data_IF_476419160477
#
_entry.id   IF_476419160477
#
_cell.length_a   1.000
_cell.length_b   1.000
_cell.length_c   1.000
_cell.angle_alpha   90.00
_cell.angle_beta   90.00
_cell.angle_gamma   90.00
#
_symmetry.space_group_name_H-M   'P 1'
#
loop_
_entity.id
_entity.type
_entity.pdbx_description
1 polymer ?
#
# COMPACT_ATOMS: atom_id res chain seq x y z
N UNK A 1 -21.65 -6.06 17.96
CA UNK A 1 -20.59 -4.76 17.59
C UNK A 1 -19.53 -5.88 17.81
N UNK A 2 -18.53 -5.83 16.69
CA UNK A 2 -17.31 -5.84 16.43
C UNK A 2 -16.36 -4.65 16.26
N UNK A 3 -14.85 -4.60 16.75
CA UNK A 3 -14.18 -3.00 16.27
C UNK A 3 -13.72 -4.10 14.62
N UNK A 4 -13.60 -5.24 14.59
CA UNK A 4 -13.12 -5.86 13.22
C UNK A 4 -14.07 -6.61 12.46
N UNK A 5 -13.92 -6.85 11.65
CA UNK A 5 -14.49 -8.82 10.96
C UNK A 5 -14.38 -9.51 11.71
N UNK A 6 -15.34 -10.74 11.45
CA UNK A 6 -14.50 -11.85 11.77
C UNK A 6 -13.77 -12.65 10.85
N UNK A 7 -13.27 -13.86 11.01
CA UNK A 7 -12.15 -14.57 9.99
C UNK A 7 -12.90 -15.11 8.78
N UNK A 8 -14.22 -15.11 9.46
CA UNK A 8 -14.81 -15.76 7.49
C UNK A 8 -15.58 -14.77 7.26
N UNK A 9 -16.01 -13.42 7.85
CA UNK A 9 -16.18 -12.19 6.81
C UNK A 9 -15.15 -11.54 6.18
N UNK A 10 -14.03 -11.90 6.69
CA UNK A 10 -12.49 -11.54 5.80
C UNK A 10 -12.14 -12.59 4.72
N UNK A 11 -12.58 -13.79 4.80
CA UNK A 11 -12.65 -15.12 3.80
C UNK A 11 -13.77 -14.42 2.42
N UNK A 12 -14.72 -14.07 3.04
CA UNK A 12 -15.68 -13.68 2.43
C UNK A 12 -15.31 -12.79 1.55
N UNK A 13 -14.94 -11.59 2.36
CA UNK A 13 -14.79 -10.52 1.39
C UNK A 13 -13.40 -10.49 0.50
N UNK A 14 -12.48 -11.18 0.80
CA UNK A 14 -11.48 -11.65 -0.20
C UNK A 14 -11.29 -12.80 -0.58
N UNK A 15 -12.67 -13.61 -1.33
CA UNK A 15 -13.28 -14.56 -1.66
C UNK A 15 -11.84 -15.07 -2.88
N UNK A 16 -11.35 -14.48 -3.30
CA UNK A 16 -10.56 -14.91 -4.73
C UNK A 16 -9.41 -14.50 -4.31
N UNK A 17 -8.94 -14.39 -2.96
CA UNK A 17 -7.05 -14.46 -2.48
C UNK A 17 -6.70 -15.72 -3.01
N UNK A 18 -5.45 -16.08 -3.84
CA UNK A 18 -5.30 -17.10 -3.83
C UNK A 18 -3.99 -17.68 -3.12
N UNK A 19 -3.71 -16.82 -2.01
CA UNK A 19 -2.48 -16.98 -1.04
C UNK A 19 -3.21 -17.77 0.70
N UNK A 20 -1.99 -18.05 0.99
CA UNK A 20 -2.25 -18.05 2.72
C UNK A 20 -3.13 -17.07 3.22
N UNK A 21 -3.92 -17.28 4.39
CA UNK A 21 -4.00 -16.16 5.41
C UNK A 21 -3.41 -16.17 6.85
N UNK A 22 -3.26 -15.00 7.20
CA UNK A 22 -3.11 -14.31 8.42
C UNK A 22 -4.40 -15.23 9.39
N UNK A 23 -3.94 -15.14 10.78
CA UNK A 23 -5.01 -15.67 11.92
C UNK A 23 -6.71 -14.86 12.08
N UNK A 24 -6.14 -13.41 11.21
CA UNK A 24 -7.49 -12.87 11.07
C UNK A 24 -8.23 -12.87 9.85
N UNK A 25 -7.20 -14.04 8.80
CA UNK A 25 -8.37 -14.15 7.78
C UNK A 25 -7.54 -13.41 6.58
N UNK A 26 -6.94 -11.71 7.32
CA UNK A 26 -6.31 -11.44 6.08
C UNK A 26 -6.07 -12.28 5.23
N UNK A 27 -5.26 -11.58 3.81
CA UNK A 27 -4.79 -12.41 2.50
C UNK A 27 -3.05 -12.22 3.12
N UNK A 28 -2.26 -13.03 2.89
CA UNK A 28 -1.12 -13.27 3.01
C UNK A 28 0.15 -13.59 2.06
N UNK A 29 0.04 -12.58 1.19
CA UNK A 29 0.48 -12.47 -0.45
C UNK A 29 1.84 -12.71 0.15
N UNK A 30 2.62 -13.53 -0.68
CA UNK A 30 3.77 -13.95 -0.15
C UNK A 30 5.29 -13.06 0.04
N UNK A 31 6.08 -12.99 0.76
CA UNK A 31 7.01 -11.84 1.00
C UNK A 31 7.98 -11.72 -0.42
N UNK A 32 8.59 -12.71 -0.92
CA UNK A 32 8.78 -13.06 -2.41
C UNK A 32 8.35 -12.36 -3.26
N UNK A 33 6.55 -11.94 -3.30
CA UNK A 33 5.97 -11.22 -4.01
C UNK A 33 6.27 -9.41 -3.53
N UNK A 34 6.15 -9.29 -2.43
CA UNK A 34 6.86 -7.83 -1.96
C UNK A 34 7.67 -7.36 -2.23
N UNK A 35 8.44 -8.27 -2.32
CA UNK A 35 9.93 -7.64 -2.40
C UNK A 35 10.48 -7.66 -3.96
N UNK A 36 9.98 -8.66 -4.91
CA UNK A 36 9.72 -8.17 -6.57
C UNK A 36 8.94 -6.75 -7.41
N UNK A 37 7.57 -6.56 -6.02
CA UNK A 37 6.96 -5.66 -6.62
C UNK A 37 7.82 -4.32 -5.94
N UNK A 38 8.62 -4.17 -5.24
CA UNK A 38 9.55 -2.82 -5.03
C UNK A 38 10.42 -2.58 -6.36
N UNK A 39 10.36 -2.79 -7.54
CA UNK A 39 10.83 -3.16 -9.13
C UNK A 39 9.54 -2.80 -9.73
N UNK A 40 8.33 -2.34 -9.50
CA UNK A 40 7.30 -2.45 -10.26
C UNK A 40 7.38 -0.71 -10.32
N UNK A 41 6.86 -0.21 -11.35
CA UNK A 41 6.28 1.25 -11.32
C UNK A 41 4.95 1.50 -11.38
N UNK A 42 4.18 2.53 -11.00
CA UNK A 42 2.97 3.14 -10.83
C UNK A 42 1.90 2.48 -12.20
N UNK A 43 2.70 2.92 -13.18
CA UNK A 43 2.09 2.90 -14.39
C UNK A 43 1.93 1.31 -15.07
N UNK A 44 3.10 0.48 -14.94
CA UNK A 44 3.43 -1.14 -15.06
C UNK A 44 1.75 -1.61 -14.40
N UNK A 45 1.36 -1.39 -12.89
CA UNK A 45 0.95 -1.78 -11.79
C UNK A 45 -0.68 -1.33 -12.77
N UNK A 46 -0.53 0.22 -12.82
CA UNK A 46 -2.02 0.64 -13.20
C UNK A 46 -2.64 -0.51 -14.37
N UNK A 47 -1.16 -0.42 -15.66
CA UNK A 47 -1.80 -1.57 -16.85
C UNK A 47 -2.16 -2.71 -16.32
N UNK A 48 -1.85 -3.06 -15.25
CA UNK A 48 -2.43 -4.28 -14.96
C UNK A 48 -3.93 -4.47 -14.73
N UNK A 49 -4.40 -3.43 -13.81
CA UNK A 49 -5.36 -2.95 -13.05
C UNK A 49 -6.33 -3.23 -13.97
N UNK A 50 -6.42 -1.94 -15.07
CA UNK A 50 -7.15 -1.27 -15.99
C UNK A 50 -7.71 -2.61 -16.81
N UNK A 51 -6.60 -3.03 -17.23
CA UNK A 51 -6.81 -4.27 -18.07
C UNK A 51 -8.16 -5.54 -17.31
N UNK A 52 -7.92 -5.75 -16.14
CA UNK A 52 -9.41 -6.09 -14.88
C UNK A 52 -10.31 -5.02 -14.47
N UNK A 53 -10.66 -4.44 -15.20
CA UNK A 53 -11.56 -3.06 -14.99
C UNK A 53 -11.39 -2.62 -13.60
N UNK A 54 -10.38 -2.54 -12.73
CA UNK A 54 -9.81 -1.72 -11.42
C UNK A 54 -9.34 -0.38 -12.34
N UNK A 55 -10.68 0.46 -12.57
CA UNK A 55 -10.27 2.26 -13.09
C UNK A 55 -9.83 3.47 -11.58
N UNK A 56 -10.23 2.65 -10.33
CA UNK A 56 -10.15 3.31 -8.90
C UNK A 56 -9.20 3.15 -8.27
N UNK A 57 -7.83 2.46 -8.39
CA UNK A 57 -6.70 2.15 -7.79
C UNK A 57 -5.61 2.98 -7.17
N UNK A 58 -5.39 4.21 -8.22
CA UNK A 58 -4.28 4.70 -7.91
C UNK A 58 -4.95 6.49 -6.94
N UNK A 59 -4.02 7.05 -5.97
CA UNK A 59 -4.40 8.07 -6.08
C UNK A 59 -3.04 8.78 -5.45
N UNK A 60 -3.07 10.21 -6.23
CA UNK A 60 -1.40 11.05 -5.99
C UNK A 60 -1.92 11.60 -4.75
N UNK A 61 -1.05 12.98 -4.84
CA UNK A 61 -1.14 14.60 -4.34
C UNK A 61 -0.75 13.94 -2.95
N UNK A 62 0.51 12.92 -2.54
CA UNK A 62 0.41 12.59 -1.07
C UNK A 62 1.61 14.04 -0.61
N UNK A 63 1.68 13.71 0.26
CA UNK A 63 3.19 14.48 0.97
C UNK A 63 3.69 13.38 1.63
N UNK A 64 4.99 13.35 1.22
CA UNK A 64 5.69 12.30 1.89
C UNK A 64 6.91 12.67 2.73
N UNK A 65 7.09 11.82 3.77
CA UNK A 65 7.99 11.85 4.34
C UNK A 65 10.14 11.15 4.03
N UNK A 66 9.82 10.42 3.32
CA UNK A 66 10.85 9.68 2.26
C UNK A 66 10.62 9.90 0.98
N UNK A 67 10.77 11.14 0.07
CA UNK A 67 10.36 11.43 -1.42
C UNK A 67 11.39 10.12 -2.32
N UNK A 68 11.20 9.84 -3.12
CA UNK A 68 12.01 8.72 -3.72
C UNK A 68 12.18 7.38 -3.22
N UNK A 69 11.71 7.03 -2.02
CA UNK A 69 11.58 5.85 -1.52
C UNK A 69 10.46 4.47 -1.83
N UNK A 70 10.35 3.59 -2.32
CA UNK A 70 9.39 2.41 -2.61
C UNK A 70 8.93 2.15 -1.39
N UNK A 71 7.49 2.02 -0.91
CA UNK A 71 6.73 1.04 0.07
C UNK A 71 6.09 0.14 -0.66
N UNK A 72 6.18 -0.44 0.23
CA UNK A 72 5.46 -2.26 -0.18
C UNK A 72 4.91 -2.83 0.95
N UNK A 73 3.65 -2.89 1.16
CA UNK A 73 3.23 -3.77 2.08
C UNK A 73 1.62 -4.59 2.37
N UNK A 74 1.32 -5.07 2.90
CA UNK A 74 -0.04 -6.04 2.97
C UNK A 74 -1.05 -4.68 3.41
N UNK A 75 -1.96 -4.24 3.44
CA UNK A 75 -3.17 -3.50 3.84
C UNK A 75 -3.05 -3.99 5.23
N UNK A 76 -3.18 -3.04 6.58
CA UNK A 76 -4.03 -3.01 7.34
C UNK A 76 -5.04 -1.88 7.81
N UNK A 77 -5.72 -2.51 7.30
CA UNK A 77 -6.77 -1.03 7.40
C UNK A 77 -7.49 -0.42 8.45
N UNK A 78 -7.78 1.11 8.52
CA UNK A 78 -8.57 1.49 9.46
C UNK A 78 -9.50 2.67 9.24
N UNK A 79 -10.69 2.97 9.53
CA UNK A 79 -11.28 4.50 9.28
C UNK A 79 -11.58 4.77 11.14
N UNK A 80 -11.44 6.35 10.87
CA UNK A 80 -11.78 6.68 11.68
C UNK A 80 -12.71 7.37 11.19
N UNK A 81 -14.16 8.29 12.05
CA UNK A 81 -15.14 8.75 11.69
C UNK A 81 -15.50 10.01 13.17
N UNK A 82 -15.72 11.37 12.62
CA UNK A 82 -15.60 12.46 14.03
C UNK A 82 -16.39 11.49 15.17
N UNK A 83 -15.89 12.63 16.28
CA UNK A 83 -16.43 11.22 17.49
C UNK A 83 -17.54 12.17 17.78
N UNK A 84 -18.47 10.75 18.29
CA UNK A 84 -19.50 10.98 18.98
C UNK A 84 -19.62 9.95 20.12
N UNK A 85 -19.83 11.48 21.20
CA UNK A 85 -19.95 10.45 22.37
C UNK A 85 -20.51 9.06 22.55
N UNK A 86 -21.74 8.60 22.45
CA UNK A 86 -22.59 7.20 21.94
C UNK A 86 -22.32 6.42 21.23
N UNK A 87 -21.17 6.92 19.50
CA UNK A 87 -20.61 5.65 19.56
C UNK A 87 -19.55 5.22 20.16
N UNK A 88 -18.52 6.66 20.55
CA UNK A 88 -17.40 6.55 20.86
C UNK A 88 -17.26 5.20 22.30
N UNK A 89 -17.98 5.63 22.89
CA UNK A 89 -18.16 4.60 24.51
C UNK A 89 -18.57 3.05 22.99
N UNK A 90 -19.43 2.89 22.82
CA UNK A 90 -19.87 1.69 22.30
C UNK A 90 -18.66 0.90 21.90
N UNK A 91 -17.91 1.55 21.23
CA UNK A 91 -16.36 0.99 20.30
C UNK A 91 -15.27 0.67 21.56
N UNK A 92 -15.43 1.71 22.41
CA UNK A 92 -14.19 1.69 23.98
C UNK A 92 -15.12 0.28 24.53
N UNK A 93 -16.12 -0.02 24.37
CA UNK A 93 -16.73 -1.58 25.17
C UNK A 93 -16.47 -2.24 24.31
N UNK A 94 -16.39 -2.26 22.70
CA UNK A 94 -16.46 -3.63 22.23
C UNK A 94 -14.89 -3.88 22.44
N UNK A 95 -13.81 -2.40 22.08
CA UNK A 95 -12.61 -3.10 22.52
C UNK A 95 -11.99 -3.48 23.59
N UNK A 96 -12.68 -3.62 24.48
CA UNK A 96 -12.52 -4.12 25.87
C UNK A 96 -12.87 -5.79 25.87
N UNK A 97 -14.19 -5.87 25.37
CA UNK A 97 -14.22 -7.48 25.56
C UNK A 97 -13.69 -8.02 24.09
N UNK A 98 -12.93 -7.31 23.30
CA UNK A 98 -11.84 -7.94 22.64
C UNK A 98 -10.63 -7.66 23.00
N UNK A 99 -10.14 -7.59 23.85
CA UNK A 99 -9.14 -7.90 25.13
C UNK A 99 -7.65 -6.68 24.89
N UNK A 100 -8.43 -5.55 23.84
CA UNK A 100 -8.09 -4.12 23.92
C UNK A 100 -7.31 -3.13 24.55
N UNK A 101 -7.98 -3.67 25.76
CA UNK A 101 -8.26 -2.90 27.46
C UNK A 101 -6.47 -2.30 27.57
N UNK A 102 -5.56 -3.15 27.37
CA UNK A 102 -4.42 -2.62 28.00
C UNK A 102 -3.41 -1.76 26.96
N UNK A 103 -4.04 -1.40 25.59
CA UNK A 103 -3.26 -1.05 24.78
C UNK A 103 -3.35 0.44 24.51
N UNK A 104 -3.99 1.34 25.02
CA UNK A 104 -4.13 2.49 25.23
C UNK A 104 -5.24 2.71 24.29
N UNK A 105 -4.87 4.02 23.42
CA UNK A 105 -5.91 4.46 22.69
C UNK A 105 -6.29 4.16 21.51
N UNK A 106 -7.32 4.41 20.27
CA UNK A 106 -7.91 3.39 19.46
C UNK A 106 -6.87 3.85 18.25
N UNK A 107 -5.91 4.50 18.21
CA UNK A 107 -4.78 4.45 17.14
C UNK A 107 -3.81 3.57 17.32
N UNK A 108 -3.44 3.25 18.29
CA UNK A 108 -2.48 2.52 19.15
C UNK A 108 -3.01 0.96 19.03
N UNK A 109 -4.75 0.77 18.79
CA UNK A 109 -4.99 -0.53 18.26
C UNK A 109 -4.83 -0.98 17.05
N UNK A 110 -4.77 -0.19 16.33
CA UNK A 110 -4.58 -0.06 14.95
C UNK A 110 -2.65 -0.75 14.54
N UNK A 111 -2.08 0.14 15.79
CA UNK A 111 -0.63 -0.16 15.06
C UNK A 111 -0.30 -1.75 16.02
N UNK A 112 -0.85 -2.42 17.15
CA UNK A 112 -0.50 -3.61 17.38
C UNK A 112 -1.22 -4.26 17.03
N UNK A 113 -1.61 -4.41 15.91
CA UNK A 113 -2.43 -5.16 15.18
C UNK A 113 -1.09 -5.33 13.86
N UNK A 114 -0.55 -5.07 13.45
CA UNK A 114 0.40 -5.09 12.50
C UNK A 114 1.31 -6.09 12.34
N UNK A 115 1.91 -6.55 11.15
CA UNK A 115 3.15 -7.78 11.41
C UNK A 115 4.01 -7.09 10.34
N UNK A 116 5.26 -7.96 10.20
CA UNK A 116 6.22 -7.53 9.17
C UNK A 116 5.40 -7.64 8.03
N UNK A 117 6.12 -6.57 7.06
CA UNK A 117 5.35 -6.16 5.73
C UNK A 117 4.05 -6.09 5.73
N UNK A 118 3.78 -5.56 7.05
CA UNK A 118 2.58 -4.68 6.40
C UNK A 118 2.41 -3.45 6.03
N UNK A 119 1.49 -2.47 5.70
CA UNK A 119 1.32 -1.01 5.53
C UNK A 119 0.18 -0.85 6.26
N UNK A 120 0.46 0.26 7.10
CA UNK A 120 -0.94 0.81 8.00
C UNK A 120 -1.30 1.73 6.94
N UNK A 121 -2.61 1.27 7.18
CA UNK A 121 -3.58 2.52 6.02
C UNK A 121 -4.72 2.79 6.50
N UNK A 122 -4.92 3.90 6.91
CA UNK A 122 -5.87 4.81 7.98
C UNK A 122 -6.32 5.60 6.85
N UNK A 123 -7.68 5.71 7.36
CA UNK A 123 -8.78 7.39 7.03
C UNK A 123 -9.03 7.72 7.89
N UNK A 124 -8.72 9.24 8.35
CA UNK A 124 -9.19 9.63 9.30
C UNK A 124 -10.18 11.26 8.69
N UNK A 125 -10.34 11.05 7.81
CA UNK A 125 -11.16 11.73 6.85
C UNK A 125 -10.43 12.84 6.69
N UNK A 126 -9.35 13.09 6.03
CA UNK A 126 -8.95 13.97 5.91
C UNK A 126 -8.32 15.14 6.85
N UNK A 127 -8.57 14.55 8.24
CA UNK A 127 -8.07 15.57 9.03
C UNK A 127 -6.55 15.86 9.62
N UNK A 128 -6.43 17.05 9.45
CA UNK A 128 -5.01 17.33 9.92
C UNK A 128 -5.39 18.02 11.09
N UNK A 129 -5.19 19.15 11.60
CA UNK A 129 -5.32 19.87 12.82
C UNK A 129 -6.20 18.92 13.78
N UNK A 130 -6.01 18.29 14.91
CA UNK A 130 -6.40 17.49 15.89
C UNK A 130 -6.28 15.85 15.27
N UNK A 131 -5.88 15.50 13.85
CA UNK A 131 -6.20 14.32 12.99
C UNK A 131 -4.81 13.52 13.23
N UNK A 132 -3.74 13.65 14.05
CA UNK A 132 -2.53 13.47 13.75
C UNK A 132 -2.26 11.93 14.41
N UNK A 133 -2.74 10.54 13.42
CA UNK A 133 -2.73 9.68 13.93
C UNK A 133 -1.61 9.00 14.49
N UNK A 134 -0.22 9.61 14.22
CA UNK A 134 1.19 8.94 14.39
C UNK A 134 1.78 10.07 14.92
N UNK A 135 2.40 9.74 15.96
CA UNK A 135 3.52 10.77 16.45
C UNK A 135 5.00 10.21 16.33
N UNK A 136 6.51 10.52 16.77
CA UNK A 136 7.87 9.83 17.06
C UNK A 136 7.03 8.52 17.71
N UNK A 137 6.80 8.00 18.65
CA UNK A 137 6.81 7.14 19.37
C UNK A 137 5.72 6.04 18.60
N UNK A 138 5.05 6.10 18.40
CA UNK A 138 4.03 5.76 17.43
C UNK A 138 4.54 5.38 16.02
N UNK A 139 5.06 5.90 15.35
CA UNK A 139 6.07 5.48 14.31
C UNK A 139 6.79 4.87 14.00
N UNK A 140 7.62 5.10 15.20
CA UNK A 140 8.83 3.97 15.30
C UNK A 140 8.22 3.00 15.68
N UNK A 141 7.17 2.73 16.59
CA UNK A 141 6.49 1.10 16.57
C UNK A 141 6.17 0.58 15.38
N UNK A 142 5.31 1.52 14.42
CA UNK A 142 5.19 1.31 13.08
C UNK A 142 6.48 0.73 12.14
N UNK A 143 7.30 1.14 12.09
CA UNK A 143 8.56 0.84 11.68
C UNK A 143 9.23 -0.29 12.16
N UNK A 144 8.89 -0.29 13.67
CA UNK A 144 9.39 -1.67 14.04
C UNK A 144 8.72 -3.05 14.03
N UNK A 145 7.64 -2.58 13.89
CA UNK A 145 6.33 -4.03 13.17
C UNK A 145 6.55 -4.14 11.96
N UNK A 146 6.77 -3.30 10.72
CA UNK A 146 6.31 -3.61 9.50
C UNK A 146 7.71 -3.74 9.11
N UNK A 147 8.56 -2.88 9.46
CA UNK A 147 9.72 -2.24 7.96
C UNK A 147 9.14 -2.27 6.41
N UNK A 148 7.70 -1.00 6.49
CA UNK A 148 7.19 -0.47 5.39
C UNK A 148 6.83 0.68 5.34
N UNK A 149 5.80 1.18 6.62
CA UNK A 149 5.50 2.55 6.90
C UNK A 149 3.72 2.55 6.77
N UNK A 150 3.26 3.67 6.52
CA UNK A 150 2.21 3.96 6.46
C UNK A 150 1.44 4.91 5.42
N UNK A 151 -0.18 4.92 4.71
CA UNK A 151 -0.18 5.60 4.22
C UNK A 151 -1.60 6.01 5.12
N UNK A 152 -2.00 7.44 5.32
CA UNK A 152 -2.55 8.50 6.30
C UNK A 152 -3.59 9.50 5.71
N UNK A 153 -4.51 9.39 5.60
CA UNK A 153 -5.68 10.08 4.72
C UNK A 153 -6.11 11.43 6.12
N UNK A 154 -5.02 12.00 6.37
CA UNK A 154 -4.95 12.73 7.23
C UNK A 154 -3.62 13.21 7.69
N UNK A 155 -3.38 13.61 8.98
CA UNK A 155 -2.13 14.34 9.60
C UNK A 155 -0.85 13.08 10.45
N UNK A 156 0.19 13.82 10.51
CA UNK A 156 0.57 13.39 11.70
C UNK A 156 1.58 14.59 12.31
N UNK A 157 2.16 13.90 13.37
CA UNK A 157 3.26 14.97 13.89
C UNK A 157 4.33 14.44 14.26
N UNK A 158 5.31 15.52 15.15
CA UNK A 158 7.00 14.84 15.23
C UNK A 158 7.60 14.63 13.82
N UNK A 159 7.28 15.41 12.59
CA UNK A 159 8.01 15.33 11.95
C UNK A 159 9.37 15.03 11.44
N UNK A 160 10.16 15.77 12.42
CA UNK A 160 11.27 15.71 12.65
C UNK A 160 11.86 14.25 12.83
N UNK A 161 11.70 13.39 13.61
CA UNK A 161 11.85 12.42 14.41
C UNK A 161 11.12 11.12 13.40
N UNK A 162 10.12 11.54 12.40
CA UNK A 162 9.58 10.27 11.70
C UNK A 162 10.83 10.50 10.16
N UNK A 163 11.23 11.31 9.89
CA UNK A 163 12.16 11.63 8.74
C UNK A 163 14.12 10.78 8.95
N UNK A 164 13.68 10.52 10.03
CA UNK A 164 15.10 9.99 10.72
C UNK A 164 14.33 8.47 10.45
N UNK A 165 13.49 8.27 10.37
CA UNK A 165 13.29 6.53 10.34
C UNK A 165 13.51 6.31 8.71
N UNK A 166 14.56 5.94 8.24
CA UNK A 166 15.18 6.22 6.79
C UNK A 166 14.61 4.65 5.96
N UNK A 167 14.29 3.91 6.70
CA UNK A 167 13.56 2.46 6.50
C UNK A 167 11.79 2.11 6.00
N UNK A 168 11.61 3.65 6.10
CA UNK A 168 9.82 3.19 6.08
C UNK A 168 9.44 4.42 5.41
N UNK A 169 8.37 4.95 4.92
CA UNK A 169 7.94 6.06 4.34
C UNK A 169 6.29 6.54 5.09
N UNK A 170 5.97 7.60 5.02
CA UNK A 170 4.58 7.89 5.66
C UNK A 170 4.06 8.75 4.43
N UNK A 171 3.09 8.30 3.94
CA UNK A 171 1.92 9.25 3.05
C UNK A 171 1.18 9.90 3.85
N UNK A 172 0.76 11.05 3.79
CA UNK A 172 0.01 11.79 4.91
C UNK A 172 -0.67 13.10 4.05
N UNK A 173 -2.06 13.51 4.57
CA UNK A 173 -2.04 14.89 4.04
C UNK A 173 -1.46 16.05 4.88
N UNK A 174 -1.02 16.26 5.81
CA UNK A 174 -0.52 17.09 6.30
C UNK A 174 0.39 17.03 7.88
N UNK A 175 1.25 17.92 8.30
CA UNK A 175 1.59 18.07 9.74
C UNK A 175 1.21 18.90 10.72
N UNK A 176 0.84 18.96 11.61
CA UNK A 176 0.50 19.37 12.38
C UNK A 176 0.69 19.27 14.18
N UNK A 177 1.06 19.87 14.99
CA UNK A 177 1.54 19.97 16.65
C UNK A 177 0.44 19.04 17.40
N UNK A 178 -0.58 19.41 17.06
CA UNK A 178 -1.76 18.75 17.95
C UNK A 178 -1.34 16.96 18.17
N UNK A 179 -2.00 16.38 19.38
CA UNK A 179 -2.42 14.86 19.67
C UNK A 179 -3.95 14.79 18.32
N UNK A 180 -4.37 13.17 18.07
CA UNK A 180 -5.24 12.72 17.51
C UNK A 180 -5.93 13.41 19.13
N UNK A 181 -7.30 13.74 18.52
CA UNK A 181 -8.34 14.38 19.46
C UNK A 181 -9.67 13.99 18.07
N UNK A 182 -10.83 14.56 19.28
CA UNK A 182 -12.43 14.35 18.21
C UNK A 182 -12.71 13.14 17.28
N UNK A 183 -12.02 12.45 17.06
CA UNK A 183 -12.12 10.99 16.76
C UNK A 183 -12.83 9.96 16.76
N UNK A 184 -13.17 8.65 16.49
CA UNK A 184 -13.58 7.24 17.15
C UNK A 184 -13.78 6.39 15.76
N UNK A 185 -12.72 5.49 16.14
CA UNK A 185 -12.21 3.90 15.09
C UNK A 185 -13.62 3.58 14.67
N UNK A 186 -14.18 3.43 13.66
CA UNK A 186 -15.60 3.01 13.26
C UNK A 186 -14.97 1.55 12.85
N UNK A 187 -14.15 1.12 12.65
CA UNK A 187 -13.33 -0.42 11.90
C UNK A 187 -12.01 -0.47 11.60
N UNK A 188 -11.32 -1.54 11.99
CA UNK A 188 -10.14 -2.25 11.53
C UNK A 188 -10.32 -3.23 10.96
N UNK A 189 -9.83 -3.40 9.75
CA UNK A 189 -9.90 -4.71 9.25
C UNK A 189 -10.66 -4.46 8.18
N UNK A 190 -11.39 -3.44 7.46
CA UNK A 190 -12.71 -3.56 7.27
C UNK A 190 -12.48 -2.55 5.77
N UNK A 191 -12.85 -2.75 4.66
CA UNK A 191 -12.92 -1.82 3.21
C UNK A 191 -13.30 -0.76 3.77
N UNK A 192 -11.91 0.49 3.56
CA UNK A 192 -11.71 1.61 3.34
C UNK A 192 -11.54 2.50 2.20
N UNK A 193 -11.91 3.89 2.09
CA UNK A 193 -11.56 4.57 1.15
C UNK A 193 -10.36 6.27 1.34
N UNK A 194 -9.57 5.79 0.59
CA UNK A 194 -8.12 6.99 1.28
C UNK A 194 -7.83 7.55 -0.46
N UNK A 195 -8.54 9.03 -0.58
CA UNK A 195 -8.97 9.51 -1.71
C UNK A 195 -9.97 8.94 -2.57
N UNK A 196 -9.47 8.85 -3.39
CA UNK A 196 -9.97 8.24 -4.85
C UNK A 196 -10.27 6.84 -4.82
N UNK A 197 -9.75 6.24 -4.24
CA UNK A 197 -9.62 4.96 -3.97
C UNK A 197 -9.95 3.34 -2.93
N UNK A 198 -10.35 2.37 -3.32
CA UNK A 198 -10.54 1.68 -2.30
C UNK A 198 -9.37 0.39 -1.76
N UNK A 199 -9.35 0.44 -0.70
CA UNK A 199 -8.54 -0.85 -0.08
C UNK A 199 -9.35 -1.47 0.54
N UNK A 200 -9.06 -2.90 0.57
CA UNK A 200 -9.36 -3.75 1.05
C UNK A 200 -8.25 -4.12 2.06
N UNK A 201 -8.50 -4.61 3.13
CA UNK A 201 -7.53 -5.60 3.94
C UNK A 201 -6.79 -6.88 3.18
N UNK A 202 -5.47 -6.35 3.62
CA UNK A 202 -4.77 -7.48 2.67
C UNK A 202 -4.24 -6.94 1.46
N UNK A 203 -4.80 -6.41 0.92
CA UNK A 203 -3.76 -5.70 -0.85
C UNK A 203 -2.98 -5.14 -0.61
N UNK A 204 -2.48 -5.44 -1.52
CA UNK A 204 -0.47 -4.74 -1.94
C UNK A 204 -0.49 -3.37 -2.35
N UNK A 205 -0.57 -2.54 -1.06
CA UNK A 205 -0.13 -1.53 -1.45
C UNK A 205 1.32 -1.32 -2.01
N UNK A 206 1.31 -0.22 -3.60
CA UNK A 206 2.53 -0.26 -3.34
C UNK A 206 2.45 1.30 -3.58
N UNK A 207 3.79 1.76 -2.66
CA UNK A 207 3.81 4.05 -2.84
C UNK A 207 5.18 3.84 -3.31
N UNK A 208 4.46 4.59 -4.42
CA UNK A 208 5.96 5.43 -5.33
C UNK A 208 5.59 7.14 -4.88
N UNK A 209 6.86 7.71 -5.87
CA UNK A 209 6.85 9.22 -5.78
C UNK A 209 5.53 9.82 -6.53
N UNK A 210 5.07 8.80 -7.41
CA UNK A 210 3.63 9.20 -8.17
C UNK A 210 2.52 9.54 -6.88
N UNK A 211 2.63 8.23 -5.97
CA UNK A 211 1.35 8.37 -4.76
C UNK A 211 1.64 6.38 -5.00
N UNK A 212 0.02 6.29 -4.66
CA UNK A 212 -0.51 4.83 -4.01
C UNK A 212 -1.39 4.37 -5.25
N UNK A 213 -1.22 2.60 -5.21
CA UNK A 213 -1.65 2.20 -5.79
C UNK A 213 -2.34 1.22 -4.54
N UNK A 214 -3.29 0.46 -5.11
CA UNK A 214 -3.48 -0.48 -3.93
C UNK A 214 -4.30 -1.81 -5.18
N UNK A 215 -3.56 -2.41 -4.94
CA UNK A 215 -3.44 -4.52 -5.52
C UNK A 215 -4.09 -5.30 -4.98
N UNK A 216 -5.31 -5.59 -5.63
CA UNK A 216 -6.04 -7.12 -4.94
C UNK A 216 -4.65 -8.14 -5.19
N UNK A 217 -4.98 -8.95 -3.85
CA UNK A 217 -4.18 -10.43 -3.93
C UNK A 217 -3.68 -11.21 -4.63
N UNK A 218 -5.33 -11.43 -5.91
CA UNK A 218 -5.04 -12.25 -7.05
C UNK A 218 -4.48 -11.39 -8.08
N UNK A 219 -4.35 -10.20 -8.20
CA UNK A 219 -3.61 -9.78 -9.14
C UNK A 219 -1.97 -9.27 -8.72
N UNK A 220 -1.75 -9.70 -7.64
CA UNK A 220 -0.52 -9.27 -7.27
C UNK A 220 0.60 -10.08 -7.94
N UNK A 221 0.58 -11.24 -8.77
CA UNK A 221 1.43 -12.07 -9.53
C UNK A 221 1.39 -11.64 -10.94
N UNK A 222 0.48 -11.19 -11.30
CA UNK A 222 0.40 -10.50 -12.64
C UNK A 222 1.51 -9.82 -12.83
N UNK A 223 0.99 -8.52 -12.08
CA UNK A 223 1.34 -7.04 -11.57
C UNK A 223 3.45 -6.92 -11.96
N UNK A 224 3.31 -8.24 -10.71
CA UNK A 224 4.91 -8.35 -10.92
C UNK A 224 5.21 -9.22 -12.20
N UNK A 225 4.73 -10.04 -12.65
CA UNK A 225 5.66 -10.57 -14.20
C UNK A 225 5.24 -9.83 -15.29
N UNK A 226 4.37 -9.18 -15.29
CA UNK A 226 4.21 -8.09 -16.08
C UNK A 226 5.34 -7.20 -16.06
N UNK A 227 5.22 -6.36 -15.03
CA UNK A 227 6.93 -5.62 -14.65
C UNK A 227 7.60 -5.88 -15.43
N UNK A 228 8.60 -7.45 -15.21
CA UNK A 228 9.50 -8.20 -14.96
C UNK A 228 9.71 -8.28 -16.75
N UNK A 229 8.34 -8.40 -17.22
CA UNK A 229 8.17 -8.31 -18.92
C UNK A 229 8.52 -7.14 -19.96
N UNK A 230 8.15 -6.26 -19.15
CA UNK A 230 7.72 -4.73 -19.49
C UNK A 230 9.44 -4.27 -19.46
N UNK A 231 10.37 -4.62 -18.54
CA UNK A 231 11.41 -4.12 -17.88
C UNK A 231 12.82 -4.84 -18.53
N UNK A 232 12.15 -6.00 -19.07
CA UNK A 232 13.49 -6.57 -20.12
C UNK A 232 12.85 -6.15 -21.43
N UNK A 233 11.87 -5.51 -21.95
CA UNK A 233 11.72 -5.49 -23.10
C UNK A 233 12.21 -3.89 -23.07
N UNK A 234 12.09 -2.84 -22.37
CA UNK A 234 12.70 -1.59 -21.93
C UNK A 234 14.12 -1.55 -21.90
N UNK A 235 14.55 -2.49 -21.60
CA UNK A 235 15.91 -2.06 -21.28
C UNK A 235 16.61 -2.87 -22.57
N UNK A 236 16.54 -3.64 -23.44
CA UNK A 236 16.42 -3.73 -24.83
C UNK A 236 16.19 -2.36 -25.75
N UNK A 237 15.08 -2.15 -25.52
CA UNK A 237 14.49 -1.06 -26.75
C UNK A 237 15.30 0.58 -26.11
N UNK A 238 15.87 0.78 -25.03
CA UNK A 238 16.43 2.04 -24.32
C UNK A 238 17.90 1.35 -24.87
N UNK A 239 18.67 0.41 -24.93
CA UNK A 239 20.01 0.20 -25.61
C UNK A 239 19.89 0.70 -27.19
N UNK A 240 18.97 0.16 -28.08
CA UNK A 240 19.16 -0.36 -29.30
C UNK A 240 18.85 1.07 -29.66
N UNK A 241 17.86 2.34 -29.36
CA UNK A 241 17.64 3.49 -29.33
C UNK A 241 18.74 4.35 -29.05
N UNK A 242 19.73 3.94 -27.96
CA UNK A 242 21.20 5.13 -27.84
C UNK A 242 22.23 4.49 -28.28
N UNK A 243 22.01 3.12 -29.21
CA UNK A 243 22.71 2.84 -30.23
C UNK A 243 22.48 3.26 -31.38
N UNK A 244 21.24 4.25 -31.62
CA UNK A 244 20.33 4.46 -33.22
C UNK A 244 19.97 3.24 -34.07
N UNK A 245 20.35 2.43 -33.44
CA UNK A 245 19.42 0.81 -34.56
C UNK A 245 18.53 1.06 -35.13
N UNK A 246 17.30 1.60 -34.11
CA UNK A 246 16.27 1.79 -34.60
C UNK A 246 15.60 3.11 -33.97
N UNK A 247 14.58 3.48 -34.14
CA UNK A 247 13.55 5.34 -34.06
C UNK A 247 12.65 4.65 -32.99
N UNK A 248 12.74 5.71 -32.17
CA UNK A 248 11.48 5.28 -31.23
C UNK A 248 10.04 4.93 -31.42
N UNK A 249 9.65 5.39 -32.99
CA UNK A 249 7.91 4.92 -33.07
C UNK A 249 8.03 3.38 -33.11
N UNK A 250 9.18 2.39 -33.71
CA UNK A 250 9.56 1.11 -33.97
C UNK A 250 9.86 0.49 -32.57
N UNK A 251 10.13 0.78 -31.75
CA UNK A 251 10.54 0.27 -29.91
C UNK A 251 9.13 0.11 -29.29
N UNK A 252 8.55 1.91 -29.08
CA UNK A 252 7.27 2.15 -28.60
C UNK A 252 6.07 1.61 -28.94
N UNK A 253 6.03 0.02 -29.52
CA UNK A 253 5.04 -0.41 -29.86
C UNK A 253 4.52 -1.82 -29.04
N UNK A 254 2.85 -2.21 -28.97
CA UNK A 254 3.02 -3.11 -28.52
C UNK A 254 3.67 -4.37 -29.00
N UNK A 255 3.81 -4.60 -29.85
CA UNK A 255 4.18 -5.65 -30.92
C UNK A 255 5.60 -5.34 -32.06
N UNK A 256 6.59 -5.79 -31.91
CA UNK A 256 7.70 -5.03 -32.66
C UNK A 256 7.41 -6.15 -34.15
N UNK A 257 7.74 -5.70 -35.03
CA UNK A 257 8.33 -6.19 -36.41
C UNK A 257 9.29 -7.16 -36.10
N UNK A 258 9.12 -8.49 -37.14
CA UNK A 258 10.14 -9.36 -36.81
C UNK A 258 11.41 -8.98 -37.12
N UNK A 259 12.12 -8.32 -37.39
CA UNK A 259 13.42 -8.08 -37.39
C UNK A 259 14.02 -7.61 -36.27
N UNK A 260 13.33 -6.94 -35.34
CA UNK A 260 13.24 -6.17 -33.87
C UNK A 260 13.21 -7.27 -32.91
N UNK A 261 11.77 -8.34 -33.62
CA UNK A 261 11.98 -9.30 -32.45
C UNK A 261 13.06 -10.28 -32.58
N UNK A 262 13.42 -10.72 -33.81
CA UNK A 262 14.59 -11.80 -33.61
C UNK A 262 16.05 -10.90 -33.16
N UNK A 263 15.84 -9.61 -33.15
CA UNK A 263 17.61 -9.12 -32.41
C UNK A 263 17.37 -8.83 -30.61
N UNK A 264 15.96 -8.97 -30.55
CA UNK A 264 15.62 -9.08 -29.03
C UNK A 264 15.89 -10.05 -28.73
N UNK A 265 15.67 -11.47 -29.10
CA UNK A 265 15.64 -12.74 -28.96
C UNK A 265 17.03 -13.47 -28.76
N UNK A 266 18.00 -12.66 -29.79
CA UNK A 266 19.48 -12.97 -29.78
C UNK A 266 20.26 -11.84 -28.80
N UNK A 267 19.68 -10.93 -28.16
CA UNK A 267 20.30 -9.94 -27.24
C UNK A 267 19.91 -10.95 -26.01
N UNK A 268 18.85 -11.31 -25.76
CA UNK A 268 18.47 -12.52 -24.56
C UNK A 268 19.15 -13.32 -24.57
N UNK A 269 19.71 -14.38 -25.39
CA UNK A 269 19.96 -15.14 -25.48
C UNK A 269 21.61 -14.82 -24.93
N UNK A 270 22.49 -13.61 -25.29
CA UNK A 270 23.66 -13.68 -25.40
C UNK A 270 23.97 -13.05 -23.73
N UNK A 271 22.76 -12.66 -23.35
CA UNK A 271 22.97 -11.96 -21.52
C UNK A 271 22.60 -13.03 -20.63
N UNK A 272 21.97 -14.40 -21.03
CA UNK A 272 21.61 -15.76 -19.92
C UNK A 272 22.76 -16.64 -20.23
N UNK A 273 24.05 -16.58 -21.33
CA UNK A 273 25.20 -17.12 -21.14
C UNK A 273 25.99 -16.60 -20.49
#
# INVERSE_FOLDING_TARGET
MHSQPSREDMIELTSQNPFERFEDGRPKVPDELLERMKLVTTEEAWGVMRRHGYNRQFEGNWKETHPNTIMVGRAVTAQFLPHRPDYHDAIQQAGLREGRANIGGQNSWVIETLQLHDVMVVDIFGKVKDGTVVGDNLGTSVRTRTRAGAVIDGGIRDYQGLVELTDVNFYIRGVDPTAIADVTLAGLNIPIRIGGITVLPGDVILGTPTGIIAIPPHLVQEVVEASEAIRVRDEFGKLRLAEGKYISGEIDVPTWRDDIQADFEEWKKARSS
#
